data_IF_454632693761
#
_entry.id   IF_454632693761
#
_cell.length_a   1.000
_cell.length_b   1.000
_cell.length_c   1.000
_cell.angle_alpha   90.00
_cell.angle_beta   90.00
_cell.angle_gamma   90.00
#
_symmetry.space_group_name_H-M   'P 1'
#
loop_
_entity.id
_entity.type
_entity.pdbx_description
1 polymer ?
#
# COMPACT_ATOMS: atom_id res chain seq x y z
N UNK A 1 3.22 6.05 29.82
CA UNK A 1 2.99 5.44 28.47
C UNK A 1 3.04 6.69 27.60
N UNK A 2 2.06 8.10 27.58
CA UNK A 2 1.98 8.74 27.35
C UNK A 2 3.72 9.65 28.19
N UNK A 3 4.62 9.62 27.83
CA UNK A 3 6.00 9.41 28.16
C UNK A 3 6.70 11.01 26.63
N UNK A 4 6.26 12.59 27.10
CA UNK A 4 7.21 13.30 26.29
C UNK A 4 8.12 13.32 25.17
N UNK A 5 9.02 12.53 26.17
CA UNK A 5 10.30 11.91 25.30
C UNK A 5 10.51 10.84 24.41
N UNK A 6 8.87 10.17 24.74
CA UNK A 6 9.46 8.99 23.67
C UNK A 6 8.27 9.03 22.58
N UNK A 7 7.06 9.76 22.65
CA UNK A 7 6.52 10.22 21.59
C UNK A 7 7.10 9.94 20.22
N UNK A 8 6.48 8.92 19.11
CA UNK A 8 7.08 8.37 18.17
C UNK A 8 6.23 9.65 16.77
N UNK A 9 5.47 10.73 17.28
CA UNK A 9 4.03 10.90 16.14
C UNK A 9 5.21 11.88 15.12
N UNK A 10 5.94 12.43 15.50
CA UNK A 10 7.36 12.75 14.66
C UNK A 10 8.20 12.22 13.71
N UNK A 11 8.30 10.42 14.16
CA UNK A 11 9.02 9.47 12.97
C UNK A 11 7.60 9.23 12.10
N UNK A 12 6.19 9.07 12.48
CA UNK A 12 5.29 8.70 11.54
C UNK A 12 5.14 9.82 10.97
N UNK A 13 5.09 11.04 10.95
CA UNK A 13 4.83 12.26 10.29
C UNK A 13 5.90 12.12 8.93
N UNK A 14 7.12 11.92 9.60
CA UNK A 14 8.20 11.95 8.79
C UNK A 14 8.18 10.68 7.74
N UNK A 15 7.46 9.63 8.04
CA UNK A 15 7.06 8.52 7.37
C UNK A 15 6.29 8.50 6.24
N UNK A 16 5.16 9.14 6.57
CA UNK A 16 4.40 9.97 5.34
C UNK A 16 4.85 10.54 4.70
N UNK A 17 5.59 11.44 5.28
CA UNK A 17 6.21 12.57 4.11
C UNK A 17 7.21 12.08 3.18
N UNK A 18 7.79 11.07 3.77
CA UNK A 18 8.71 10.38 2.76
C UNK A 18 8.64 9.23 1.68
N UNK A 19 6.77 8.52 1.99
CA UNK A 19 6.01 8.18 1.38
C UNK A 19 5.68 9.06 0.25
N UNK A 20 5.01 10.04 0.24
CA UNK A 20 4.16 11.23 -0.48
C UNK A 20 5.63 11.79 -1.35
N UNK A 21 6.91 12.01 -0.46
CA UNK A 21 7.66 12.31 -1.84
C UNK A 21 7.95 11.50 -2.91
N UNK A 22 8.43 10.03 -2.59
CA UNK A 22 8.52 8.76 -3.41
C UNK A 22 7.54 8.85 -4.69
N UNK A 23 5.91 9.03 -3.97
CA UNK A 23 5.02 9.19 -5.03
C UNK A 23 5.64 10.25 -6.20
N UNK A 24 5.28 11.50 -5.42
CA UNK A 24 5.88 12.82 -6.18
C UNK A 24 7.25 12.49 -6.93
N UNK A 25 8.15 12.38 -6.79
CA UNK A 25 9.70 11.53 -7.32
C UNK A 25 9.30 10.97 -8.25
N UNK A 26 8.67 9.84 -8.10
CA UNK A 26 8.05 9.03 -9.29
C UNK A 26 7.17 9.33 -10.16
N UNK A 27 6.36 10.06 -10.00
CA UNK A 27 5.14 10.92 -10.75
C UNK A 27 5.66 11.46 -11.83
N UNK A 28 6.86 12.29 -10.99
CA UNK A 28 7.38 13.47 -12.24
C UNK A 28 8.18 13.19 -13.18
N UNK A 29 8.96 11.53 -12.94
CA UNK A 29 9.77 10.72 -13.61
C UNK A 29 8.99 10.41 -14.72
N UNK A 30 8.12 9.76 -14.51
CA UNK A 30 7.21 8.93 -15.26
C UNK A 30 6.23 10.22 -16.53
N UNK A 31 5.87 11.31 -15.68
CA UNK A 31 5.80 12.14 -16.62
C UNK A 31 6.30 13.22 -17.76
N UNK A 32 7.60 13.12 -16.78
CA UNK A 32 8.63 13.56 -17.55
C UNK A 32 9.20 12.75 -19.07
N UNK A 33 9.26 11.61 -18.43
CA UNK A 33 9.51 10.25 -19.59
C UNK A 33 8.25 10.13 -20.66
N UNK A 34 7.44 11.10 -20.32
CA UNK A 34 6.12 11.07 -21.86
C UNK A 34 5.13 9.95 -21.54
N UNK A 35 4.87 9.26 -19.84
CA UNK A 35 3.86 8.38 -19.92
C UNK A 35 2.66 8.73 -19.88
N UNK A 36 1.65 8.77 -20.54
CA UNK A 36 -0.07 9.32 -20.29
C UNK A 36 0.07 8.86 -18.76
N UNK A 37 -1.18 9.66 -18.59
CA UNK A 37 -1.45 9.98 -17.21
C UNK A 37 -2.88 9.81 -17.11
N UNK A 38 -3.39 8.33 -16.33
CA UNK A 38 -4.78 8.01 -16.78
C UNK A 38 -5.18 8.21 -15.46
N UNK A 39 -6.70 8.28 -15.31
CA UNK A 39 -7.94 8.47 -13.96
C UNK A 39 -7.41 7.23 -13.00
N UNK A 40 -6.86 5.65 -13.53
CA UNK A 40 -7.03 4.53 -12.68
C UNK A 40 -5.33 5.19 -12.15
N UNK A 41 -4.57 5.73 -12.04
CA UNK A 41 -3.14 6.11 -11.96
C UNK A 41 -3.52 6.62 -10.93
N UNK A 42 -4.61 8.14 -10.88
CA UNK A 42 -5.13 8.48 -9.37
C UNK A 42 -5.19 7.91 -7.79
N UNK A 43 -5.17 6.94 -8.49
CA UNK A 43 -5.43 5.61 -7.14
C UNK A 43 -4.29 5.22 -6.32
N UNK A 44 -3.03 4.61 -7.16
CA UNK A 44 -1.57 4.51 -7.16
C UNK A 44 -0.85 5.05 -5.83
N UNK A 45 -1.09 6.40 -5.53
CA UNK A 45 -0.61 6.94 -4.25
C UNK A 45 -1.02 6.29 -3.08
N UNK A 46 -2.54 6.00 -3.18
CA UNK A 46 -3.13 5.20 -1.95
C UNK A 46 -2.18 3.89 -1.52
N UNK A 47 -2.48 3.15 -2.70
CA UNK A 47 -1.60 2.06 -2.14
C UNK A 47 0.16 1.90 -2.48
N UNK A 48 0.79 2.67 -2.96
CA UNK A 48 1.82 2.69 -2.53
C UNK A 48 2.41 3.38 -1.21
N UNK A 49 0.93 4.66 -0.19
CA UNK A 49 1.10 4.95 1.17
C UNK A 49 1.02 3.53 1.97
N UNK A 50 0.30 2.99 1.10
CA UNK A 50 0.24 1.59 2.35
C UNK A 50 1.34 0.35 2.69
N UNK A 51 1.63 0.58 1.69
CA UNK A 51 3.33 -0.45 1.49
C UNK A 51 4.37 0.19 1.79
N UNK A 52 4.55 1.21 1.60
CA UNK A 52 5.65 2.56 2.16
C UNK A 52 5.17 2.74 3.70
N UNK A 53 3.85 2.85 4.32
CA UNK A 53 3.68 2.67 5.80
C UNK A 53 4.29 1.38 6.32
N UNK A 54 4.14 0.25 5.67
CA UNK A 54 4.17 -1.34 6.10
C UNK A 54 5.55 -1.25 6.55
N UNK A 55 6.53 -1.04 5.13
CA UNK A 55 7.82 -1.29 5.50
C UNK A 55 8.32 -0.35 6.66
N UNK A 56 7.98 0.88 7.05
CA UNK A 56 8.42 2.31 7.85
C UNK A 56 8.03 1.16 9.42
N UNK A 57 7.23 0.70 9.52
CA UNK A 57 6.74 -0.36 10.61
C UNK A 57 8.17 -1.32 11.02
N UNK A 58 8.07 -1.88 9.99
CA UNK A 58 9.07 -3.10 9.94
C UNK A 58 10.33 -3.02 10.46
N UNK A 59 10.82 -1.39 9.73
CA UNK A 59 11.95 -0.91 9.75
C UNK A 59 12.16 -0.36 11.34
N UNK A 60 10.86 0.07 11.75
CA UNK A 60 10.78 0.67 13.42
C UNK A 60 10.76 -0.30 14.17
N UNK A 61 10.35 -1.92 14.05
CA UNK A 61 10.22 -2.62 14.99
C UNK A 61 11.40 -3.23 15.37
N UNK A 62 12.13 -3.63 14.05
CA UNK A 62 13.42 -4.58 13.85
C UNK A 62 14.55 -3.02 15.19
N UNK A 63 14.63 -2.23 14.57
CA UNK A 63 15.05 -0.99 15.45
C UNK A 63 14.88 -1.10 17.26
N UNK A 64 13.45 -0.75 17.19
CA UNK A 64 13.17 -1.07 18.64
C UNK A 64 13.44 -2.48 19.45
N UNK A 65 13.47 -3.00 19.03
CA UNK A 65 14.02 -4.68 19.28
C UNK A 65 15.55 -4.97 19.25
N UNK A 66 16.29 -4.08 18.14
CA UNK A 66 17.66 -4.20 18.72
C UNK A 66 18.38 -3.27 19.85
N UNK A 67 17.47 -1.88 19.97
CA UNK A 67 17.57 -0.98 21.14
C UNK A 67 17.67 -1.97 22.40
N UNK A 68 16.66 -2.96 22.48
CA UNK A 68 16.21 -3.60 23.66
C UNK A 68 17.33 -4.77 24.31
N UNK A 69 17.73 -5.53 23.01
CA UNK A 69 19.09 -5.75 23.17
C UNK A 69 20.11 -5.32 23.66
N UNK A 70 20.40 -3.96 22.80
CA UNK A 70 21.74 -3.81 23.04
C UNK A 70 22.02 -2.01 23.86
N UNK A 71 21.46 -1.94 24.75
CA UNK A 71 21.34 -0.61 25.78
C UNK A 71 22.51 0.29 25.46
N UNK A 72 23.54 -0.44 25.68
CA UNK A 72 24.79 0.43 25.83
C UNK A 72 25.77 0.44 24.33
N UNK A 73 25.08 0.05 23.13
CA UNK A 73 26.21 -0.26 22.08
C UNK A 73 25.74 1.35 21.47
N UNK A 74 27.15 1.16 20.60
CA UNK A 74 26.75 2.95 20.04
C UNK A 74 26.08 3.08 18.37
N UNK A 75 25.82 3.70 18.10
CA UNK A 75 24.60 4.04 17.38
C UNK A 75 24.34 4.10 16.26
N UNK A 76 25.72 3.71 15.39
CA UNK A 76 26.18 3.57 14.39
C UNK A 76 26.28 1.66 14.42
N UNK A 77 26.31 0.86 15.21
CA UNK A 77 26.69 -0.20 15.43
C UNK A 77 24.89 -1.28 15.31
N UNK A 78 24.27 -0.37 16.15
CA UNK A 78 22.65 -0.43 16.40
C UNK A 78 21.74 -0.59 14.87
N UNK A 79 22.47 0.52 14.44
CA UNK A 79 21.85 0.72 12.98
C UNK A 79 22.22 -0.31 12.00
N UNK A 80 23.71 -0.66 11.61
CA UNK A 80 24.01 -1.74 11.46
C UNK A 80 23.01 -3.24 11.62
N UNK A 81 23.09 -3.36 12.44
CA UNK A 81 22.50 -4.54 13.21
C UNK A 81 20.67 -4.35 12.51
N UNK A 82 20.51 -3.51 12.83
CA UNK A 82 18.81 -3.23 12.43
C UNK A 82 18.87 -3.30 10.87
N UNK A 83 19.65 -2.53 10.23
CA UNK A 83 19.71 -2.91 8.64
C UNK A 83 19.77 -4.24 8.16
N UNK A 84 20.91 -5.10 8.70
CA UNK A 84 20.57 -6.76 8.62
C UNK A 84 19.57 -7.22 8.83
N UNK A 85 19.25 -6.98 9.65
CA UNK A 85 17.68 -7.40 9.84
C UNK A 85 16.40 -6.95 9.12
N UNK A 86 16.11 -5.91 9.20
CA UNK A 86 14.96 -4.66 8.70
C UNK A 86 14.91 -4.78 7.38
N UNK A 87 16.62 -4.54 6.80
CA UNK A 87 16.41 -4.23 5.68
C UNK A 87 16.25 -5.40 4.61
N UNK A 88 16.65 -6.70 4.93
CA UNK A 88 16.71 -7.65 3.96
C UNK A 88 14.98 -8.13 3.77
N UNK A 89 13.71 -7.95 5.11
CA UNK A 89 12.86 -8.27 4.58
C UNK A 89 12.13 -7.19 3.87
N UNK A 90 12.61 -5.81 3.86
CA UNK A 90 11.77 -4.80 3.24
C UNK A 90 12.45 -4.57 1.51
N UNK A 91 13.86 -5.28 1.36
CA UNK A 91 13.71 -5.45 0.37
C UNK A 91 13.50 -6.33 -0.49
N UNK A 92 13.35 -7.87 0.05
CA UNK A 92 12.30 -9.10 -0.25
C UNK A 92 10.81 -8.66 -0.78
N UNK A 93 10.50 -7.45 0.23
CA UNK A 93 8.85 -7.37 -0.36
C UNK A 93 8.81 -6.46 -1.86
N UNK A 94 9.83 -5.24 -1.62
CA UNK A 94 9.72 -4.16 -2.58
C UNK A 94 10.35 -4.82 -3.65
N UNK A 95 11.40 -5.82 -3.80
CA UNK A 95 11.67 -6.55 -5.24
C UNK A 95 10.57 -7.80 -5.75
N UNK A 96 9.26 -8.12 -4.86
CA UNK A 96 8.76 -8.79 -5.06
C UNK A 96 7.43 -8.26 -5.90
N UNK A 97 7.61 -6.91 -5.51
CA UNK A 97 6.34 -5.59 -5.71
C UNK A 97 6.81 -5.20 -6.53
N UNK A 98 7.47 -4.64 -7.35
CA UNK A 98 8.47 -3.77 -8.69
C UNK A 98 8.40 -5.46 -9.73
N UNK A 99 8.69 -6.24 -9.31
CA UNK A 99 8.65 -7.70 -10.39
C UNK A 99 7.07 -7.51 -10.97
N UNK A 100 5.94 -7.74 -10.02
CA UNK A 100 4.99 -7.86 -9.87
C UNK A 100 3.94 -6.73 -10.74
N UNK A 101 4.14 -5.95 -10.21
CA UNK A 101 3.80 -4.32 -11.42
C UNK A 101 4.67 -4.19 -12.57
N UNK A 102 6.21 -4.80 -12.84
CA UNK A 102 6.50 -5.00 -14.18
C UNK A 102 5.91 -6.14 -15.26
N UNK A 103 5.38 -6.93 -14.77
CA UNK A 103 5.02 -8.05 -15.40
C UNK A 103 3.79 -7.63 -15.62
N UNK A 104 2.91 -6.88 -15.00
CA UNK A 104 1.68 -6.33 -15.49
C UNK A 104 1.88 -5.30 -16.19
N UNK A 105 2.88 -4.82 -16.70
CA UNK A 105 3.19 -3.96 -17.56
C UNK A 105 2.96 -4.87 -18.88
N UNK A 106 3.06 -5.95 -19.16
CA UNK A 106 2.47 -6.74 -20.15
C UNK A 106 1.20 -6.93 -20.94
N UNK A 107 0.48 -6.43 -20.17
CA UNK A 107 -1.17 -6.56 -20.24
C UNK A 107 -1.61 -6.03 -21.56
N UNK A 108 -2.35 -6.09 -22.15
CA UNK A 108 -2.82 -5.65 -23.60
C UNK A 108 -3.51 -3.91 -23.41
N UNK A 109 -4.16 -3.83 -21.85
CA UNK A 109 -4.70 -3.13 -21.79
C UNK A 109 -4.35 -1.44 -21.50
N UNK A 110 -3.86 -0.48 -22.22
CA UNK A 110 -3.09 1.08 -22.09
C UNK A 110 -3.58 1.64 -20.64
N UNK A 111 -4.65 1.70 -20.10
CA UNK A 111 -5.02 2.07 -18.73
C UNK A 111 -3.99 1.24 -17.52
N UNK A 112 -3.97 -0.45 -17.53
CA UNK A 112 -3.46 -0.85 -16.43
C UNK A 112 -1.89 -1.24 -16.49
N UNK A 113 -1.61 -1.09 -18.05
CA UNK A 113 0.13 -0.71 -18.34
C UNK A 113 0.73 0.26 -17.85
N UNK A 114 -0.01 1.90 -17.88
CA UNK A 114 0.14 2.96 -17.77
C UNK A 114 0.65 3.16 -16.05
N UNK A 115 -0.47 2.02 -15.45
CA UNK A 115 -0.82 2.40 -13.61
C UNK A 115 0.21 1.37 -13.40
N UNK A 116 0.55 0.28 -13.95
CA UNK A 116 1.93 -0.72 -13.44
C UNK A 116 2.97 0.35 -13.40
N UNK A 117 3.38 0.92 -14.81
CA UNK A 117 4.42 1.44 -14.46
C UNK A 117 5.02 2.80 -13.68
N UNK A 118 3.67 3.27 -13.31
CA UNK A 118 3.99 4.34 -12.66
C UNK A 118 3.75 3.46 -10.81
N UNK A 119 3.22 2.94 -10.10
CA UNK A 119 3.21 2.04 -9.33
C UNK A 119 4.43 1.44 -8.98
N UNK A 120 5.37 0.53 -9.92
CA UNK A 120 6.53 -0.02 -10.08
C UNK A 120 7.56 0.86 -9.67
N UNK A 121 7.35 2.09 -10.79
CA UNK A 121 8.56 3.24 -10.29
C UNK A 121 8.53 3.77 -9.13
N UNK A 122 7.43 4.04 -8.52
CA UNK A 122 7.03 4.34 -7.29
C UNK A 122 7.49 3.45 -5.87
N UNK A 123 7.06 2.29 -6.25
CA UNK A 123 7.63 1.27 -5.21
C UNK A 123 9.92 1.62 -5.26
N UNK A 124 9.81 1.28 -6.10
CA UNK A 124 11.67 1.69 -6.37
C UNK A 124 12.13 3.20 -5.49
N UNK A 125 11.88 4.03 -5.73
CA UNK A 125 11.59 5.62 -5.56
C UNK A 125 11.26 5.24 -3.69
N UNK A 126 10.07 4.45 -3.24
CA UNK A 126 10.07 4.01 -1.69
C UNK A 126 10.78 3.36 -0.98
N UNK A 127 11.72 2.36 -1.69
CA UNK A 127 12.53 1.69 -1.38
C UNK A 127 13.47 2.51 -1.07
N UNK A 128 14.39 3.86 -1.65
CA UNK A 128 15.37 4.07 -1.86
C UNK A 128 15.03 5.37 -0.85
N UNK A 129 13.88 6.16 -0.91
CA UNK A 129 13.63 7.01 0.41
C UNK A 129 13.45 5.96 1.62
N UNK A 130 13.09 4.94 2.24
CA UNK A 130 12.64 4.28 3.13
C UNK A 130 14.04 3.82 3.59
N UNK A 131 15.26 3.23 2.78
CA UNK A 131 16.65 3.01 3.41
C UNK A 131 17.46 4.05 3.63
N UNK A 132 16.82 5.28 3.14
CA UNK A 132 18.15 6.72 3.37
C UNK A 132 17.35 7.69 3.68
N UNK A 133 16.62 8.02 3.48
CA UNK A 133 15.48 9.12 4.21
C UNK A 133 15.10 9.00 5.59
N UNK A 134 14.22 7.60 5.76
CA UNK A 134 13.63 7.45 6.92
C UNK A 134 14.39 6.68 7.80
N UNK A 135 15.70 5.53 7.49
CA UNK A 135 16.60 5.29 8.20
C UNK A 135 17.58 6.20 8.84
N UNK A 136 17.66 7.42 8.26
CA UNK A 136 18.32 8.45 8.97
C UNK A 136 17.88 9.43 9.52
N UNK A 137 16.04 9.51 9.56
CA UNK A 137 15.38 10.17 10.79
C UNK A 137 15.12 9.27 11.93
N UNK A 138 15.41 8.03 11.64
CA UNK A 138 15.62 6.86 13.03
C UNK A 138 16.57 7.37 14.10
N UNK A 139 17.87 7.37 13.49
CA UNK A 139 19.08 7.70 13.78
C UNK A 139 19.00 9.23 14.72
N UNK A 140 18.36 10.22 13.99
CA UNK A 140 18.03 11.29 14.34
C UNK A 140 16.87 11.51 15.51
N UNK A 141 15.87 10.75 15.79
CA UNK A 141 15.09 10.57 16.47
C UNK A 141 15.99 9.90 18.16
N UNK A 142 16.48 8.73 17.81
CA UNK A 142 17.49 7.99 18.71
C UNK A 142 18.33 8.92 19.30
N UNK A 143 18.90 10.08 18.93
CA UNK A 143 19.89 10.56 19.22
C UNK A 143 19.03 12.01 20.18
N UNK A 144 18.05 12.05 19.75
CA UNK A 144 17.09 13.03 20.70
C UNK A 144 16.72 12.53 21.67
N UNK A 145 16.13 11.17 21.66
CA UNK A 145 15.72 10.46 23.07
C UNK A 145 16.89 10.22 23.39
N UNK A 146 18.17 9.93 23.16
CA UNK A 146 19.31 9.71 24.47
C UNK A 146 19.54 11.12 25.54
N UNK A 147 19.28 12.34 24.30
CA UNK A 147 19.06 13.66 24.82
C UNK A 147 18.23 14.44 25.88
N UNK A 148 17.50 13.11 26.22
CA UNK A 148 16.38 13.32 27.01
C UNK A 148 15.61 14.97 26.33
N UNK A 149 14.97 15.14 25.08
CA UNK A 149 14.33 16.04 24.30
C UNK A 149 13.23 15.72 24.07
N UNK A 150 12.11 16.94 24.64
CA UNK A 150 10.97 17.19 24.31
C UNK A 150 10.49 17.02 22.81
N UNK A 151 9.49 16.07 22.40
CA UNK A 151 9.05 15.48 21.57
C UNK A 151 8.82 16.93 20.74
N UNK A 152 7.76 18.11 21.00
CA UNK A 152 7.33 18.69 20.24
C UNK A 152 8.56 19.75 20.03
N UNK A 153 9.23 20.38 20.97
CA UNK A 153 9.89 21.62 21.39
C UNK A 153 11.52 21.24 21.15
N UNK A 154 11.87 20.11 20.96
CA UNK A 154 13.17 20.05 20.89
C UNK A 154 14.15 20.50 22.00
N UNK A 155 13.88 21.00 22.85
CA UNK A 155 14.26 21.77 24.50
C UNK A 155 14.61 20.28 25.70
N UNK A 156 15.94 20.40 25.94
CA UNK A 156 16.75 19.35 26.51
C UNK A 156 15.47 19.08 27.67
N UNK A 157 14.85 17.94 28.43
CA UNK A 157 13.77 17.86 29.41
C UNK A 157 15.03 18.09 30.52
N UNK A 158 15.29 18.81 31.60
CA UNK A 158 16.67 18.32 32.33
C UNK A 158 15.59 17.61 33.60
N UNK A 159 16.72 16.51 33.76
CA UNK A 159 16.15 15.78 35.21
C UNK A 159 17.14 16.11 36.17
N UNK A 160 17.22 17.16 36.51
CA UNK A 160 17.41 18.00 37.64
C UNK A 160 16.68 18.02 38.64
N UNK A 161 17.08 17.31 39.96
CA UNK A 161 16.77 17.07 41.16
C UNK A 161 15.92 17.78 41.85
N UNK A 162 16.30 19.26 41.34
CA UNK A 162 15.69 20.36 42.37
C UNK A 162 14.43 21.30 41.99
N UNK A 163 14.22 20.94 40.66
CA UNK A 163 12.68 21.63 40.37
C UNK A 163 11.52 21.58 40.79
N UNK A 164 11.64 20.86 41.97
CA UNK A 164 9.87 20.30 42.56
C UNK A 164 8.85 22.12 42.73
N UNK A 165 9.01 23.06 42.06
CA UNK A 165 8.23 24.10 42.19
C UNK A 165 7.68 24.94 40.82
N UNK A 166 7.39 23.77 40.02
CA UNK A 166 6.78 24.20 38.33
C UNK A 166 5.41 23.46 38.65
N UNK A 167 4.34 24.07 38.24
CA UNK A 167 2.78 24.00 38.19
C UNK A 167 2.62 22.40 37.33
N UNK A 168 1.60 21.69 38.19
CA UNK A 168 1.08 20.30 37.87
C UNK A 168 1.18 20.53 35.96
N UNK A 169 0.71 21.41 35.31
CA UNK A 169 0.47 21.56 33.58
C UNK A 169 1.76 21.06 33.16
N UNK A 170 2.96 21.98 33.24
CA UNK A 170 4.29 21.93 32.77
C UNK A 170 4.65 20.30 33.22
N UNK A 171 4.16 19.57 34.53
CA UNK A 171 5.21 17.99 34.71
C UNK A 171 4.31 17.53 34.12
N UNK A 172 2.76 17.11 33.87
CA UNK A 172 2.06 16.91 33.14
C UNK A 172 2.03 16.81 30.78
N UNK A 173 2.82 17.94 30.74
CA UNK A 173 3.34 17.75 29.50
C UNK A 173 4.57 17.87 29.08
N UNK A 174 5.86 17.95 29.99
CA UNK A 174 6.93 17.31 30.01
C UNK A 174 7.67 16.77 30.35
N UNK A 175 6.75 15.67 31.45
CA UNK A 175 7.46 14.07 32.37
C UNK A 175 6.88 13.54 31.81
N UNK A 176 5.28 13.66 31.69
CA UNK A 176 4.23 12.62 31.87
C UNK A 176 3.83 11.81 32.92
N UNK A 177 4.69 12.19 33.86
CA UNK A 177 4.45 11.32 35.22
C UNK A 177 4.57 12.32 36.67
N UNK A 178 3.92 12.65 37.43
CA UNK A 178 3.83 13.20 38.56
C UNK A 178 4.27 12.80 39.83
N UNK A 179 4.86 11.83 39.80
CA UNK A 179 5.37 11.04 40.83
C UNK A 179 7.15 10.18 40.61
N UNK A 180 7.71 9.99 41.60
CA UNK A 180 9.52 10.39 41.82
C UNK A 180 9.11 8.61 41.99
N UNK A 181 9.31 7.67 40.86
CA UNK A 181 9.74 6.42 40.98
C UNK A 181 10.89 6.26 39.71
N UNK A 182 11.64 5.41 39.75
CA UNK A 182 13.03 5.04 39.15
C UNK A 182 12.30 4.26 37.78
N UNK A 183 13.78 4.73 37.05
CA UNK A 183 13.47 3.89 35.49
C UNK A 183 13.19 2.34 35.84
N UNK A 184 12.11 1.79 35.58
CA UNK A 184 11.36 0.69 35.84
C UNK A 184 11.82 0.09 34.33
N UNK A 185 12.48 -1.31 33.72
CA UNK A 185 12.58 -1.74 32.78
C UNK A 185 11.08 -2.11 31.87
N UNK A 186 11.45 -1.16 31.21
CA UNK A 186 9.77 -1.17 30.48
C UNK A 186 9.01 -2.31 30.15
N UNK A 187 7.87 -2.22 30.87
CA UNK A 187 6.79 -3.07 30.70
C UNK A 187 6.47 -3.44 29.42
N UNK A 188 6.28 -4.94 29.04
CA UNK A 188 6.42 -5.45 27.53
C UNK A 188 5.04 -4.83 26.98
N UNK A 189 4.38 -4.21 25.58
CA UNK A 189 3.53 -4.03 24.67
C UNK A 189 2.93 -4.58 24.58
N UNK A 190 1.19 -4.37 25.08
CA UNK A 190 0.45 -5.27 25.82
C UNK A 190 -0.40 -5.88 24.77
N UNK A 191 -0.46 -5.48 23.38
CA UNK A 191 -0.27 -6.19 22.55
C UNK A 191 0.76 -7.26 22.64
N UNK A 192 1.86 -7.91 22.40
CA UNK A 192 2.38 -8.69 22.33
C UNK A 192 2.46 -9.67 24.10
N UNK A 193 2.15 -9.14 24.75
CA UNK A 193 1.38 -9.74 25.92
C UNK A 193 0.22 -10.96 25.25
N UNK A 194 -0.73 -10.01 24.81
CA UNK A 194 -1.86 -10.67 24.07
C UNK A 194 -1.41 -11.80 23.46
N UNK A 195 -0.90 -11.28 22.56
CA UNK A 195 -0.31 -12.64 21.20
C UNK A 195 0.56 -13.36 22.23
N UNK A 196 1.52 -13.83 23.48
CA UNK A 196 1.73 -14.63 23.34
C UNK A 196 1.28 -15.16 24.86
N UNK A 197 0.04 -14.86 26.17
CA UNK A 197 -0.48 -15.23 26.82
C UNK A 197 -2.16 -16.07 26.49
N UNK A 198 -2.78 -15.36 25.23
CA UNK A 198 -4.00 -15.57 25.39
C UNK A 198 -3.89 -16.23 23.10
N UNK A 199 -3.41 -15.16 22.74
CA UNK A 199 -3.49 -15.79 21.08
C UNK A 199 -3.02 -17.34 20.71
N UNK A 200 -1.55 -16.92 21.27
CA UNK A 200 -0.72 -17.67 20.81
C UNK A 200 -1.00 -19.51 21.47
N UNK A 201 -1.59 -19.58 22.47
CA UNK A 201 -1.72 -21.00 22.93
C UNK A 201 -3.31 -21.33 22.78
N UNK A 202 -4.09 -20.71 22.58
CA UNK A 202 -5.21 -20.73 21.53
C UNK A 202 -5.20 -21.45 20.18
N UNK A 203 -4.60 -20.56 19.26
CA UNK A 203 -4.48 -21.70 17.86
C UNK A 203 -4.02 -22.61 17.90
N UNK A 204 -2.62 -22.64 18.87
CA UNK A 204 -1.49 -23.92 18.86
C UNK A 204 -2.10 -24.94 19.21
N UNK A 205 -3.54 -24.90 19.99
CA UNK A 205 -3.98 -26.36 19.71
C UNK A 205 -4.70 -27.02 19.00
N UNK A 206 -4.49 -28.78 18.77
CA UNK A 206 -4.44 -29.43 17.84
C UNK A 206 -6.02 -29.26 17.45
N UNK A 207 -7.06 -29.22 18.23
CA UNK A 207 -8.46 -29.21 17.54
C UNK A 207 -8.59 -27.42 16.99
N UNK A 208 -8.34 -26.85 17.42
CA UNK A 208 -8.40 -25.44 16.70
C UNK A 208 -7.99 -25.35 15.45
N UNK A 209 -6.67 -25.75 15.54
CA UNK A 209 -5.69 -26.39 14.03
C UNK A 209 -6.10 -26.62 12.92
N UNK A 210 -6.84 -28.31 13.52
CA UNK A 210 -7.68 -28.78 12.31
C UNK A 210 -9.20 -27.84 12.10
N UNK A 211 -9.91 -27.14 12.87
CA UNK A 211 -10.96 -26.10 12.49
C UNK A 211 -10.41 -25.52 11.30
N UNK A 212 -9.81 -24.53 11.90
CA UNK A 212 -8.98 -23.50 10.72
C UNK A 212 -8.31 -23.98 9.32
N UNK A 213 -7.67 -25.26 9.76
CA UNK A 213 -7.59 -25.89 8.26
C UNK A 213 -8.57 -26.16 7.07
N UNK A 214 -9.62 -26.78 7.89
CA UNK A 214 -11.02 -27.17 7.43
C UNK A 214 -11.50 -25.61 7.06
N UNK A 215 -11.74 -24.87 7.75
CA UNK A 215 -12.33 -23.83 7.61
C UNK A 215 -11.76 -23.34 6.23
N UNK A 216 -10.34 -22.93 6.42
CA UNK A 216 -9.76 -22.50 5.00
C UNK A 216 -9.70 -23.48 3.69
N UNK A 217 -10.09 -24.51 4.13
CA UNK A 217 -10.36 -25.67 2.90
C UNK A 217 -11.93 -25.72 2.55
N UNK A 218 -12.78 -25.46 3.22
CA UNK A 218 -14.00 -25.09 2.22
C UNK A 218 -14.06 -23.70 1.99
N UNK A 219 -13.29 -22.45 2.53
CA UNK A 219 -13.25 -21.31 1.88
C UNK A 219 -12.76 -21.35 0.64
N UNK A 220 -11.77 -21.88 0.28
CA UNK A 220 -10.72 -22.08 -0.71
C UNK A 220 -11.56 -22.89 -1.67
N UNK A 221 -12.29 -23.88 -1.34
CA UNK A 221 -13.23 -24.89 -2.29
C UNK A 221 -14.36 -23.87 -2.98
N UNK A 222 -15.01 -23.26 -1.88
CA UNK A 222 -16.02 -22.02 -2.26
C UNK A 222 -15.50 -21.38 -3.26
N UNK A 223 -14.18 -20.50 -2.96
CA UNK A 223 -13.60 -19.21 -3.84
C UNK A 223 -13.08 -19.92 -4.53
N UNK A 224 -12.57 -21.35 -5.16
CA UNK A 224 -12.78 -22.15 -6.55
C UNK A 224 -13.80 -21.98 -7.28
N UNK A 225 -15.40 -22.40 -6.58
CA UNK A 225 -16.48 -22.78 -7.18
C UNK A 225 -17.18 -20.94 -7.36
N UNK A 226 -16.05 -20.33 -6.63
CA UNK A 226 -16.88 -18.71 -6.99
C UNK A 226 -16.28 -18.44 -8.73
N UNK A 227 -14.87 -18.61 -8.46
CA UNK A 227 -14.75 -18.40 -9.54
C UNK A 227 -15.02 -19.08 -11.56
N UNK A 228 -15.76 -20.30 -11.13
CA UNK A 228 -16.82 -20.52 -12.22
C UNK A 228 -17.59 -19.95 -12.69
N UNK A 229 -18.28 -19.05 -11.31
CA UNK A 229 -19.47 -18.54 -11.63
C UNK A 229 -19.63 -16.70 -12.26
N UNK A 230 -18.43 -16.34 -12.39
CA UNK A 230 -17.34 -14.77 -12.84
C UNK A 230 -18.26 -14.65 -14.21
N UNK A 231 -19.16 -13.42 -14.20
CA UNK A 231 -19.43 -12.83 -15.22
C UNK A 231 -18.33 -12.14 -16.37
N UNK A 232 -18.15 -12.22 -17.48
CA UNK A 232 -17.30 -11.67 -17.89
C UNK A 232 -18.02 -10.58 -18.54
N UNK A 233 -17.20 -9.24 -18.85
CA UNK A 233 -17.80 -8.29 -19.63
C UNK A 233 -17.74 -6.87 -18.15
N UNK A 234 -17.69 -5.95 -18.91
CA UNK A 234 -18.11 -4.49 -18.48
C UNK A 234 -19.56 -3.86 -18.66
N UNK A 235 -20.06 -3.67 -17.96
CA UNK A 235 -21.43 -2.78 -18.09
C UNK A 235 -21.18 -1.42 -18.25
N UNK A 236 -21.26 -0.93 -19.21
CA UNK A 236 -21.17 0.25 -19.46
C UNK A 236 -22.19 1.45 -18.45
N UNK A 237 -23.48 1.16 -18.23
CA UNK A 237 -23.71 1.58 -16.89
C UNK A 237 -23.48 1.95 -15.66
N UNK A 238 -22.22 0.99 -15.48
CA UNK A 238 -21.57 1.00 -14.23
C UNK A 238 -20.04 2.01 -14.44
N UNK A 239 -19.85 2.29 -15.78
CA UNK A 239 -18.94 3.51 -15.47
C UNK A 239 -19.51 4.66 -15.28
N UNK A 240 -20.55 5.15 -15.48
CA UNK A 240 -21.27 6.04 -15.35
C UNK A 240 -21.81 6.61 -14.03
N UNK A 241 -21.48 7.60 -13.46
CA UNK A 241 -22.03 7.90 -11.80
C UNK A 241 -23.30 7.61 -11.75
N UNK A 242 -23.86 7.23 -10.54
CA UNK A 242 -25.58 6.58 -10.87
C UNK A 242 -26.55 7.56 -10.44
N UNK A 243 -26.18 9.03 -10.13
CA UNK A 243 -27.28 10.05 -10.99
C UNK A 243 -26.87 10.31 -12.33
N UNK A 244 -26.33 9.66 -13.30
CA UNK A 244 -25.90 10.23 -14.46
C UNK A 244 -27.30 9.98 -15.15
N UNK A 245 -27.48 11.17 -16.04
CA UNK A 245 -28.11 10.56 -17.69
C UNK A 245 -28.13 8.80 -18.09
N UNK A 246 -27.13 8.73 -18.44
CA UNK A 246 -26.21 7.21 -18.97
C UNK A 246 -27.18 6.17 -18.54
N UNK A 247 -27.25 6.05 -17.05
CA UNK A 247 -27.79 5.11 -16.50
C UNK A 247 -29.68 4.70 -17.47
N UNK A 248 -30.42 5.67 -17.47
CA UNK A 248 -31.93 5.66 -17.62
C UNK A 248 -31.65 5.48 -19.44
N UNK A 249 -31.01 6.14 -19.48
CA UNK A 249 -30.77 5.94 -21.16
C UNK A 249 -30.36 4.33 -21.86
N UNK A 250 -29.34 3.96 -21.06
CA UNK A 250 -29.27 2.53 -21.30
C UNK A 250 -30.27 1.72 -21.28
N UNK A 251 -30.78 1.49 -19.89
CA UNK A 251 -32.00 1.15 -19.57
C UNK A 251 -33.02 0.96 -20.81
N UNK A 252 -33.77 2.12 -20.96
CA UNK A 252 -34.25 2.98 -21.95
C UNK A 252 -33.75 1.60 -23.75
N UNK A 253 -32.90 2.03 -23.81
CA UNK A 253 -32.02 1.40 -25.18
C UNK A 253 -32.65 0.20 -25.03
N UNK A 254 -31.89 -0.98 -24.00
CA UNK A 254 -32.11 -2.02 -23.61
C UNK A 254 -33.66 -2.63 -23.59
N UNK A 255 -34.40 -1.96 -22.99
CA UNK A 255 -35.78 -2.23 -22.86
C UNK A 255 -36.85 -1.72 -23.87
N UNK A 256 -36.51 -0.69 -24.94
CA UNK A 256 -37.54 -0.26 -25.84
C UNK A 256 -36.51 -0.98 -27.29
N UNK A 257 -35.37 -0.83 -27.58
CA UNK A 257 -34.75 -0.92 -28.86
C UNK A 257 -33.59 -2.36 -28.67
N UNK A 258 -33.81 -3.28 -27.96
CA UNK A 258 -32.70 -4.62 -28.09
C UNK A 258 -32.86 -5.09 -28.89
N UNK A 259 -34.05 -5.30 -29.94
CA UNK A 259 -34.32 -5.78 -31.33
C UNK A 259 -33.56 -4.97 -32.18
N UNK A 260 -32.80 -3.40 -32.50
CA UNK A 260 -32.52 -3.15 -33.39
C UNK A 260 -30.46 -3.19 -32.51
N UNK A 261 -30.05 -4.36 -32.77
CA UNK A 261 -28.58 -5.04 -32.92
C UNK A 261 -27.76 -3.75 -32.89
N UNK A 262 -26.62 -3.81 -32.50
CA UNK A 262 -25.20 -3.11 -33.00
C UNK A 262 -25.44 -3.09 -35.24
N UNK A 263 -24.93 -1.91 -35.37
CA UNK A 263 -24.91 -1.99 -36.83
C UNK A 263 -23.48 -2.77 -37.11
N UNK A 264 -23.50 -3.69 -38.24
CA UNK A 264 -22.07 -4.33 -38.65
C UNK A 264 -22.29 -4.03 -39.69
N UNK A 265 -20.98 -3.79 -40.06
CA UNK A 265 -20.21 -2.95 -41.31
C UNK A 265 -19.26 -3.90 -42.43
N UNK A 266 -19.76 -4.49 -42.38
CA UNK A 266 -18.35 -5.49 -43.82
C UNK A 266 -17.84 -5.17 -44.92
N UNK A 267 -16.84 -4.49 -44.26
CA UNK A 267 -15.50 -4.30 -45.22
C UNK A 267 -14.87 -4.93 -46.22
N UNK A 268 -14.62 -4.99 -47.44
CA UNK A 268 -13.98 -5.78 -48.00
C UNK A 268 -12.68 -5.10 -48.46
N UNK A 269 -10.98 -5.68 -47.62
CA UNK A 269 -9.94 -5.00 -47.69
C UNK A 269 -9.40 -5.40 -49.09
N UNK A 270 -9.58 -6.22 -49.84
CA UNK A 270 -8.92 -6.94 -50.86
C UNK A 270 -9.09 -5.77 -52.31
N UNK A 271 -8.54 -5.37 -52.83
CA UNK A 271 -8.75 -5.13 -54.17
C UNK A 271 -9.78 -6.19 -55.08
N UNK A 272 -11.22 -5.69 -55.04
CA UNK A 272 -12.11 -6.97 -55.87
C UNK A 272 -12.68 -5.91 -57.27
N UNK A 273 -12.74 -7.31 -57.93
CA UNK A 273 -13.55 -6.55 -59.16
C UNK A 273 -14.61 -6.51 -59.53
N UNK A 274 -14.97 -5.31 -59.14
CA UNK A 274 -16.78 -5.17 -58.84
C UNK A 274 -17.26 -5.50 -60.39
N UNK A 275 -17.02 -5.13 -61.45
CA UNK A 275 -17.28 -5.52 -62.73
C UNK A 275 -17.96 -7.19 -63.12
N UNK A 276 -17.44 -7.94 -62.06
CA UNK A 276 -17.09 -9.01 -62.30
C UNK A 276 -18.90 -9.80 -61.34
N UNK A 277 -19.91 -10.15 -62.63
CA UNK A 277 -21.01 -10.63 -62.04
C UNK A 277 -20.73 -11.75 -60.77
N UNK A 278 -19.52 -12.87 -61.25
CA UNK A 278 -19.87 -13.35 -60.13
C UNK A 278 -19.67 -13.60 -58.61
N UNK A 279 -18.63 -12.32 -58.82
CA UNK A 279 -18.36 -11.31 -57.56
C UNK A 279 -19.06 -10.87 -56.56
N UNK A 280 -19.68 -10.27 -57.72
CA UNK A 280 -21.09 -9.13 -57.27
C UNK A 280 -22.06 -10.12 -56.79
N UNK A 281 -22.33 -11.49 -57.07
CA UNK A 281 -23.10 -12.25 -56.52
C UNK A 281 -22.95 -13.00 -55.21
N UNK A 282 -21.21 -13.37 -55.26
CA UNK A 282 -20.61 -13.87 -53.81
C UNK A 282 -21.01 -12.69 -52.85
N UNK A 283 -20.68 -11.30 -53.15
CA UNK A 283 -21.06 -10.56 -52.09
C UNK A 283 -21.75 -10.16 -51.78
N UNK A 284 -23.13 -10.25 -52.43
CA UNK A 284 -24.59 -10.18 -52.11
C UNK A 284 -25.12 -11.39 -51.51
N UNK A 285 -24.78 -12.61 -52.13
CA UNK A 285 -25.14 -13.87 -51.26
C UNK A 285 -24.16 -13.90 -49.66
N UNK A 286 -22.93 -13.47 -49.48
CA UNK A 286 -22.60 -13.18 -48.13
C UNK A 286 -23.38 -12.04 -47.22
N UNK A 287 -23.83 -11.15 -48.06
CA UNK A 287 -24.09 -9.88 -47.18
C UNK A 287 -25.74 -10.43 -46.72
N UNK A 288 -26.56 -11.05 -47.22
CA UNK A 288 -27.79 -11.76 -47.08
C UNK A 288 -27.94 -12.84 -46.25
N UNK A 289 -26.51 -13.77 -46.06
CA UNK A 289 -26.50 -14.84 -44.94
C UNK A 289 -25.82 -14.00 -43.52
N UNK A 290 -25.55 -12.56 -43.38
CA UNK A 290 -25.71 -11.97 -42.25
C UNK A 290 -26.44 -11.16 -41.87
N UNK A 291 -27.20 -11.10 -42.61
CA UNK A 291 -28.84 -10.19 -42.22
C UNK A 291 -29.82 -11.44 -41.46
#
# INVERSE_FOLDING_TARGET
RLSCIRNNVWLACCGVVSAGLAVLSSFGLMLFCGVPFVVTVANAPFLILGVGVDDMFIMIACWEQSSRRKEKSNVKSLLAETYAEAALSVTITTLTDVLAFFVGTWTAFPSVRSFCLYTGTAFVFCYIYTMTFFGGIIVLNHKREQGNRHWLTCMPVGLDEDQAEKSCWYNVCCIGNCSRQSPQPEGEHPMSIFFRKYYGPFFTNKWVKLLVVLLYGAYLGGSIYGCTQIREGIDLRNLASDDSYVVPYYDDDSKYFSAYGPRVMVVITESVDYWNETVRLGIENCTEKLE
#
